data_IF_761818746411
#
_entry.id   IF_761818746411
#
_cell.length_a   1.000
_cell.length_b   1.000
_cell.length_c   1.000
_cell.angle_alpha   90.00
_cell.angle_beta   90.00
_cell.angle_gamma   90.00
#
_symmetry.space_group_name_H-M   'P 1'
#
loop_
_entity.id
_entity.type
_entity.pdbx_description
1 polymer ?
#
# COMPACT_ATOMS: atom_id res chain seq x y z
N UNK A 1 32.86 27.18 7.09
CA UNK A 1 31.70 26.33 6.88
C UNK A 1 31.32 26.05 5.74
N UNK A 2 31.80 25.00 5.27
CA UNK A 2 31.79 24.39 3.20
C UNK A 2 30.28 24.63 3.70
N UNK A 3 29.47 25.25 2.41
CA UNK A 3 27.82 24.64 2.10
C UNK A 3 27.74 23.04 2.05
N UNK A 4 26.65 22.97 3.01
CA UNK A 4 25.93 21.51 3.11
C UNK A 4 25.53 21.35 1.54
N UNK A 5 24.85 22.09 0.75
CA UNK A 5 24.07 21.42 -0.17
C UNK A 5 24.99 22.19 -1.62
N UNK A 6 26.35 22.09 -1.16
CA UNK A 6 27.44 22.49 -2.43
C UNK A 6 27.27 20.94 -3.04
N UNK A 7 27.60 21.17 -4.74
CA UNK A 7 27.44 20.29 -5.48
C UNK A 7 28.72 19.34 -5.42
N UNK A 8 29.83 19.56 -5.07
CA UNK A 8 31.17 18.97 -4.12
C UNK A 8 31.01 18.54 -2.63
N UNK A 9 30.26 18.50 -1.92
CA UNK A 9 29.46 17.89 -0.72
C UNK A 9 28.86 16.89 -1.33
N UNK A 10 29.58 15.33 -1.89
CA UNK A 10 28.71 14.22 -2.13
C UNK A 10 27.47 13.82 -0.87
N UNK A 11 28.09 13.58 0.47
CA UNK A 11 27.22 13.51 1.70
C UNK A 11 25.90 14.48 1.70
N UNK A 12 25.97 15.38 1.37
CA UNK A 12 24.64 16.66 1.62
C UNK A 12 23.92 16.29 0.47
N UNK A 13 24.68 15.81 -0.75
CA UNK A 13 24.12 16.22 -2.07
C UNK A 13 23.05 14.32 -1.95
N UNK A 14 24.08 13.41 -1.31
CA UNK A 14 22.95 12.01 -1.30
C UNK A 14 22.02 12.21 -0.36
N UNK A 15 22.43 12.45 0.77
CA UNK A 15 21.16 12.86 1.91
C UNK A 15 20.01 13.78 1.14
N UNK A 16 20.29 14.88 0.38
CA UNK A 16 19.02 15.57 -0.27
C UNK A 16 18.16 15.13 -0.80
N UNK A 17 19.09 13.90 -1.76
CA UNK A 17 17.68 12.95 -2.74
C UNK A 17 17.32 11.98 -1.93
N UNK A 18 17.61 11.34 -1.01
CA UNK A 18 17.32 10.51 0.42
C UNK A 18 15.91 10.80 0.49
N UNK A 19 16.18 12.17 1.14
CA UNK A 19 14.87 13.04 1.70
C UNK A 19 14.14 13.31 0.52
N UNK A 20 14.48 13.68 -0.47
CA UNK A 20 13.64 14.04 -1.16
C UNK A 20 12.74 12.84 -1.97
N UNK A 21 13.35 11.52 -1.67
CA UNK A 21 12.51 10.19 -2.69
C UNK A 21 11.72 9.97 -1.90
N UNK A 22 11.82 9.81 -0.69
CA UNK A 22 11.46 9.19 0.97
C UNK A 22 10.12 10.31 1.11
N UNK A 23 10.29 11.68 0.93
CA UNK A 23 9.06 12.55 0.89
C UNK A 23 7.90 12.18 -0.48
N UNK A 24 8.60 12.39 -1.26
CA UNK A 24 7.95 11.55 -2.74
C UNK A 24 7.01 10.19 -2.76
N UNK A 25 7.43 9.36 -1.88
CA UNK A 25 6.72 8.34 -2.03
C UNK A 25 6.24 8.21 -0.61
N UNK A 26 5.90 8.91 0.62
CA UNK A 26 4.92 9.14 1.60
C UNK A 26 4.26 10.08 0.85
N UNK A 27 3.91 10.99 0.18
CA UNK A 27 2.98 11.80 -0.41
C UNK A 27 2.03 10.71 -1.60
N UNK A 28 2.77 9.79 -2.33
CA UNK A 28 1.85 9.02 -2.96
C UNK A 28 0.95 7.60 -1.99
N UNK A 29 1.95 7.83 -1.50
CA UNK A 29 1.29 6.27 -0.21
C UNK A 29 -0.18 7.06 0.28
N UNK A 30 -0.05 8.68 0.78
CA UNK A 30 -0.99 9.20 1.06
C UNK A 30 -2.31 10.01 -0.21
N UNK A 31 -1.77 10.10 -1.51
CA UNK A 31 -2.52 9.80 -2.13
C UNK A 31 -3.18 8.80 -2.77
N UNK A 32 -2.38 7.64 -2.76
CA UNK A 32 -2.95 6.31 -3.39
C UNK A 32 -4.15 5.76 -2.15
N UNK A 33 -4.12 6.47 -1.06
CA UNK A 33 -5.42 5.78 -0.32
C UNK A 33 -6.55 6.39 -0.24
N UNK A 34 -6.23 7.47 -0.79
CA UNK A 34 -7.86 8.29 -0.89
C UNK A 34 -8.29 7.76 -2.51
N UNK A 35 -7.48 7.13 -3.33
CA UNK A 35 -8.12 6.19 -4.43
C UNK A 35 -8.50 5.17 -4.33
N UNK A 36 -8.53 4.28 -3.35
CA UNK A 36 -8.93 3.05 -3.01
C UNK A 36 -10.27 2.92 -3.80
N UNK A 37 -10.68 1.88 -4.48
CA UNK A 37 -11.89 1.40 -5.34
C UNK A 37 -12.88 1.62 -4.29
N UNK A 38 -14.10 1.83 -4.24
CA UNK A 38 -14.82 2.06 -3.27
C UNK A 38 -15.45 -0.12 -2.94
N UNK A 39 -15.30 -0.49 -3.79
CA UNK A 39 -15.58 -2.24 -3.95
C UNK A 39 -15.06 -2.78 -3.06
N UNK A 40 -13.45 -2.09 -2.92
CA UNK A 40 -12.26 -2.88 -1.84
C UNK A 40 -13.02 -2.79 -0.58
N UNK A 41 -14.17 -1.21 -0.27
CA UNK A 41 -14.00 -0.94 0.91
C UNK A 41 -14.97 -1.59 1.85
N UNK A 42 -15.54 -2.74 0.87
CA UNK A 42 -16.77 -3.52 1.71
C UNK A 42 -17.81 -3.20 2.65
N UNK A 43 -17.71 -1.68 2.32
CA UNK A 43 -18.90 -0.87 3.43
C UNK A 43 -20.30 -1.10 2.81
N UNK A 44 -20.76 -1.59 1.77
CA UNK A 44 -22.05 -1.46 1.93
C UNK A 44 -22.60 -3.09 1.63
N UNK A 45 -23.62 -3.63 2.21
CA UNK A 45 -24.31 -4.88 2.38
C UNK A 45 -24.62 -5.30 0.95
N UNK A 46 -25.14 -4.96 -0.26
CA UNK A 46 -25.01 -5.42 -1.33
C UNK A 46 -23.28 -5.38 -1.95
N UNK A 47 -22.37 -4.51 -1.21
CA UNK A 47 -21.08 -5.37 -2.30
C UNK A 47 -20.37 -6.51 -1.36
N UNK A 48 -21.03 -6.81 0.00
CA UNK A 48 -20.45 -7.51 1.00
C UNK A 48 -21.38 -9.02 0.69
N UNK A 49 -22.17 -9.00 0.40
CA UNK A 49 -23.03 -10.17 -0.26
C UNK A 49 -22.97 -10.70 -1.67
N UNK A 50 -22.31 -10.01 -2.52
CA UNK A 50 -21.89 -9.76 -3.68
C UNK A 50 -20.27 -10.34 -3.68
N UNK A 51 -19.47 -10.12 -2.90
CA UNK A 51 -17.81 -9.59 -3.51
C UNK A 51 -17.45 -10.00 -2.32
N UNK A 52 -17.92 -10.58 -0.97
CA UNK A 52 -17.02 -11.05 0.69
C UNK A 52 -16.68 -12.09 0.91
N UNK A 53 -16.99 -12.99 -0.31
CA UNK A 53 -16.23 -14.23 -0.47
C UNK A 53 -15.06 -13.88 -1.30
N UNK A 54 -15.31 -13.13 -2.08
CA UNK A 54 -13.61 -13.45 -2.37
C UNK A 54 -12.66 -11.94 -2.30
N UNK A 55 -13.42 -11.23 -2.10
CA UNK A 55 -12.38 -10.16 -1.72
C UNK A 55 -11.40 -10.14 -0.08
N UNK A 56 -10.88 -10.28 0.18
CA UNK A 56 -10.44 -10.91 1.14
C UNK A 56 -9.08 -9.66 1.76
N UNK A 57 -9.31 -9.37 3.14
CA UNK A 57 -8.28 -8.04 3.66
C UNK A 57 -7.17 -9.15 3.68
N UNK A 58 -6.11 -8.07 4.81
CA UNK A 58 -4.92 -8.43 5.53
C UNK A 58 -5.56 -10.15 6.32
N UNK A 59 -6.50 -10.21 6.82
CA UNK A 59 -6.83 -11.46 7.31
C UNK A 59 -6.34 -13.01 6.37
N UNK A 60 -6.31 -12.71 5.33
CA UNK A 60 -6.15 -13.92 4.92
C UNK A 60 -4.64 -14.41 5.21
N UNK A 61 -3.90 -13.20 4.85
CA UNK A 61 -2.50 -13.82 5.70
C UNK A 61 -2.16 -14.27 7.05
N UNK A 62 -3.37 -14.39 7.52
CA UNK A 62 -3.18 -14.76 9.04
C UNK A 62 -4.19 -16.54 9.19
N UNK A 63 -4.84 -16.72 8.08
CA UNK A 63 -5.79 -18.00 7.61
C UNK A 63 -5.59 -18.71 6.59
N UNK A 64 -4.77 -18.30 6.20
CA UNK A 64 -4.60 -18.29 4.28
C UNK A 64 -4.62 -19.88 4.29
N UNK A 65 -4.64 -20.99 4.87
CA UNK A 65 -4.86 -22.29 4.55
C UNK A 65 -6.57 -23.02 4.50
N UNK A 66 -7.21 -22.04 5.22
CA UNK A 66 -9.08 -21.90 5.73
C UNK A 66 -9.49 -21.21 3.81
N UNK A 67 -8.86 -20.02 3.77
CA UNK A 67 -9.50 -19.82 2.33
C UNK A 67 -8.90 -20.48 1.09
N UNK A 68 -7.99 -20.85 1.34
CA UNK A 68 -7.27 -21.88 0.29
C UNK A 68 -8.04 -23.27 -0.30
N UNK A 69 -8.34 -23.84 0.79
CA UNK A 69 -9.71 -24.74 1.13
C UNK A 69 -10.32 -24.64 0.49
N UNK A 70 -11.54 -23.28 1.07
CA UNK A 70 -12.44 -22.96 0.52
C UNK A 70 -12.29 -23.06 -1.06
N UNK A 71 -11.79 -22.64 -1.77
CA UNK A 71 -11.04 -22.61 -3.38
C UNK A 71 -11.18 -23.64 -3.97
N UNK A 72 -10.23 -24.66 -2.91
CA UNK A 72 -10.21 -25.88 -3.42
C UNK A 72 -11.57 -26.83 -3.76
N UNK A 73 -12.30 -26.59 -2.75
CA UNK A 73 -13.65 -27.51 -2.17
C UNK A 73 -15.20 -26.65 -3.06
N UNK A 74 -14.44 -25.69 -3.95
CA UNK A 74 -15.51 -25.23 -4.68
C UNK A 74 -14.96 -24.76 -6.72
N UNK A 75 -15.33 -25.96 -7.24
CA UNK A 75 -15.33 -26.27 -8.34
C UNK A 75 -15.93 -25.46 -9.30
#
# INVERSE_FOLDING_TARGET
>A
MGDFLAANNVCGQNLLRLVSRGNAIVAELMRLKDYVPPVFSLNSKKIVQKYGSIIIDFAYFKSANTYEQKIENDP
#
